data_IF_486739671632
#
_entry.id   IF_486739671632
#
_cell.length_a   1.000
_cell.length_b   1.000
_cell.length_c   1.000
_cell.angle_alpha   90.00
_cell.angle_beta   90.00
_cell.angle_gamma   90.00
#
_symmetry.space_group_name_H-M   'P 1'
#
loop_
_entity.id
_entity.type
_entity.pdbx_description
1 polymer ?
#
# COMPACT_ATOMS: atom_id res chain seq x y z
N UNK A 1 23.67 3.70 3.87
CA UNK A 1 22.84 3.67 4.84
C UNK A 1 21.74 5.16 4.85
N UNK A 2 22.71 5.86 4.26
CA UNK A 2 21.83 7.29 3.44
C UNK A 2 20.21 7.24 3.01
N UNK A 3 20.27 6.01 2.33
CA UNK A 3 18.74 5.97 1.73
C UNK A 3 17.43 5.21 3.17
N UNK A 4 18.17 4.77 3.76
CA UNK A 4 17.33 4.86 5.04
C UNK A 4 16.86 5.83 5.72
N UNK A 5 17.60 6.41 6.10
CA UNK A 5 18.10 7.44 6.91
C UNK A 5 17.10 9.53 6.47
N UNK A 6 17.51 9.09 5.28
CA UNK A 6 16.34 10.01 3.76
C UNK A 6 14.73 9.39 4.38
N UNK A 7 14.60 7.77 3.95
CA UNK A 7 13.42 7.37 4.28
C UNK A 7 12.51 8.16 5.30
N UNK A 8 13.54 7.51 6.54
CA UNK A 8 13.04 7.83 8.29
C UNK A 8 12.66 9.24 8.22
N UNK A 9 13.43 10.49 7.65
CA UNK A 9 12.89 11.87 7.27
C UNK A 9 11.92 11.98 6.51
N UNK A 10 12.27 11.41 5.42
CA UNK A 10 10.48 12.03 4.69
C UNK A 10 9.49 11.21 5.13
N UNK A 11 9.72 10.13 6.25
CA UNK A 11 8.42 10.11 6.96
C UNK A 11 8.31 10.68 8.18
N UNK A 12 8.71 10.94 8.63
CA UNK A 12 8.72 12.03 9.76
C UNK A 12 8.04 13.56 9.64
N UNK A 13 8.61 14.13 8.00
CA UNK A 13 8.33 15.19 7.48
C UNK A 13 6.63 15.04 6.75
N UNK A 14 6.54 13.94 6.47
CA UNK A 14 5.56 13.89 5.27
C UNK A 14 4.13 13.45 5.92
N UNK A 15 4.45 12.29 6.67
CA UNK A 15 3.82 11.10 7.56
C UNK A 15 2.93 11.60 8.33
N UNK A 16 4.03 12.10 9.80
CA UNK A 16 3.71 12.84 10.86
C UNK A 16 2.95 11.95 11.50
N UNK A 17 1.66 12.29 11.83
CA UNK A 17 0.75 11.11 13.09
C UNK A 17 0.43 9.66 12.80
N UNK A 18 0.45 9.44 10.93
CA UNK A 18 -0.04 8.68 10.09
C UNK A 18 1.09 7.29 10.50
N UNK A 19 2.10 7.52 10.99
CA UNK A 19 2.99 6.48 11.16
C UNK A 19 3.72 6.65 12.13
N UNK A 20 4.22 5.30 13.28
CA UNK A 20 4.95 5.23 14.63
C UNK A 20 6.42 5.26 14.25
N UNK A 21 6.59 4.11 13.09
CA UNK A 21 8.37 4.26 12.94
C UNK A 21 8.50 3.40 11.25
N UNK A 22 9.62 3.34 11.12
CA UNK A 22 10.29 3.08 9.82
C UNK A 22 11.15 1.89 10.56
N UNK A 23 10.69 1.09 9.83
CA UNK A 23 12.31 -0.10 9.93
C UNK A 23 12.70 -1.21 9.18
N UNK A 24 13.87 -1.11 8.94
CA UNK A 24 15.07 -1.54 7.96
C UNK A 24 14.89 -3.02 8.05
N UNK A 25 14.75 -3.65 7.18
CA UNK A 25 14.83 -5.11 7.47
C UNK A 25 16.22 -5.68 6.22
N UNK A 26 16.13 -5.09 5.23
CA UNK A 26 17.61 -5.19 4.32
C UNK A 26 17.87 -4.21 2.88
N UNK A 27 19.35 -4.31 3.20
CA UNK A 27 19.55 -2.81 2.69
C UNK A 27 20.66 -3.53 1.27
N UNK A 28 20.57 -3.50 0.18
CA UNK A 28 21.38 -4.35 -1.08
C UNK A 28 21.60 -3.15 -1.73
N UNK A 29 23.43 -3.23 -2.62
CA UNK A 29 23.60 -1.91 -3.38
C UNK A 29 24.22 -2.89 -4.36
N UNK A 30 23.97 -2.50 -5.13
CA UNK A 30 24.32 -2.69 -6.69
C UNK A 30 25.48 -1.84 -7.64
N UNK A 31 26.59 -1.98 -7.54
CA UNK A 31 27.63 -0.89 -7.83
C UNK A 31 27.34 -1.00 -9.68
N UNK A 32 27.01 -1.92 -9.86
CA UNK A 32 27.45 -1.86 -12.05
C UNK A 32 25.97 -0.96 -12.61
N UNK A 33 24.53 -1.11 -11.50
CA UNK A 33 23.38 -0.66 -12.05
C UNK A 33 23.32 1.06 -11.09
N UNK A 34 24.41 1.06 -9.93
CA UNK A 34 24.40 2.23 -9.45
C UNK A 34 22.70 2.55 -8.77
N UNK A 35 22.63 0.96 -8.40
CA UNK A 35 21.37 1.05 -7.86
C UNK A 35 21.32 0.39 -6.23
N UNK A 36 20.96 1.13 -5.26
CA UNK A 36 20.68 0.92 -4.04
C UNK A 36 19.20 0.94 -3.64
N UNK A 37 18.88 -0.70 -3.21
CA UNK A 37 17.79 -1.01 -2.51
C UNK A 37 17.50 -1.30 -1.29
N UNK A 38 16.54 -0.68 -0.87
CA UNK A 38 16.05 -0.81 0.83
C UNK A 38 14.55 -1.49 0.95
N UNK A 39 14.03 -3.04 1.54
CA UNK A 39 13.40 -3.17 2.23
C UNK A 39 13.17 -3.13 3.68
N UNK A 40 12.10 -3.05 3.87
CA UNK A 40 11.64 -2.56 5.22
C UNK A 40 9.85 -2.84 5.35
N UNK A 41 9.49 -1.75 6.44
CA UNK A 41 8.19 -1.66 6.80
C UNK A 41 7.88 -0.74 7.60
N UNK A 42 6.52 -0.25 7.18
CA UNK A 42 6.20 1.29 8.23
C UNK A 42 5.09 0.75 9.11
N UNK A 43 5.42 1.14 10.32
CA UNK A 43 4.16 1.01 11.30
C UNK A 43 3.27 2.20 11.10
N UNK A 44 2.16 1.53 11.26
CA UNK A 44 1.12 2.47 11.22
C UNK A 44 0.29 3.04 12.07
N UNK A 45 -0.18 4.57 12.62
CA UNK A 45 -0.69 4.40 14.02
C UNK A 45 -1.53 3.68 14.45
N UNK A 46 -2.88 2.92 13.76
CA UNK A 46 -3.42 1.93 14.02
C UNK A 46 -2.66 0.70 14.72
N UNK A 47 -1.13 0.77 14.65
CA UNK A 47 -0.53 -0.60 14.87
C UNK A 47 -0.33 -2.17 13.73
N UNK A 48 -0.69 -1.37 12.53
CA UNK A 48 -0.60 -1.66 11.05
C UNK A 48 0.62 -2.13 10.54
N UNK A 49 0.96 -3.03 9.34
CA UNK A 49 2.13 -2.61 8.84
C UNK A 49 2.07 -2.36 7.40
N UNK A 50 2.56 -1.48 6.53
CA UNK A 50 2.85 -1.55 5.14
C UNK A 50 4.49 -1.54 4.89
N UNK A 51 4.60 -3.02 4.23
CA UNK A 51 6.08 -2.79 3.49
C UNK A 51 6.47 -1.82 2.85
N UNK A 52 7.74 -1.78 2.47
CA UNK A 52 8.38 -0.68 1.74
C UNK A 52 9.63 -1.47 1.15
N UNK A 53 9.54 -1.08 -0.37
CA UNK A 53 10.89 -1.09 -0.94
C UNK A 53 11.09 0.06 -1.89
N UNK A 54 12.26 0.73 -0.86
CA UNK A 54 12.58 2.33 -1.69
C UNK A 54 13.63 1.42 -2.83
N UNK A 55 13.83 2.55 -3.61
CA UNK A 55 14.92 2.30 -4.38
C UNK A 55 15.47 3.65 -4.86
N UNK A 56 16.79 3.98 -5.06
CA UNK A 56 17.62 4.65 -5.70
C UNK A 56 18.36 4.97 -6.72
N UNK A 57 17.75 4.77 -8.31
CA UNK A 57 18.93 4.62 -9.16
C UNK A 57 19.66 5.59 -10.11
N UNK A 58 20.70 5.70 -10.02
CA UNK A 58 21.36 7.19 -10.83
C UNK A 58 20.49 8.64 -10.24
N UNK A 59 20.64 8.59 -8.76
CA UNK A 59 20.17 9.23 -8.10
C UNK A 59 18.42 9.63 -8.24
N UNK A 60 18.09 8.73 -8.72
CA UNK A 60 16.63 8.83 -9.22
C UNK A 60 15.72 8.03 -8.04
N UNK A 61 14.78 8.39 -7.39
CA UNK A 61 14.46 7.59 -6.25
C UNK A 61 13.05 7.03 -6.76
N UNK A 62 12.90 5.76 -6.45
CA UNK A 62 11.35 5.43 -6.14
C UNK A 62 11.24 4.33 -5.44
N UNK A 63 9.65 4.47 -5.04
CA UNK A 63 9.15 3.60 -3.55
C UNK A 63 7.85 2.74 -4.03
N UNK A 64 7.95 1.41 -3.72
CA UNK A 64 6.75 0.38 -3.36
C UNK A 64 6.15 0.37 -2.15
N UNK A 65 4.87 0.54 -2.23
CA UNK A 65 4.19 0.17 -0.61
C UNK A 65 3.67 -0.69 -0.85
N UNK A 66 3.58 -1.98 -0.19
CA UNK A 66 2.42 -2.97 -0.22
C UNK A 66 2.17 -3.04 1.43
N UNK A 67 0.96 -3.22 1.45
CA UNK A 67 0.15 -3.84 2.48
C UNK A 67 -0.46 -5.47 2.59
N UNK A 68 -0.03 -6.16 3.22
CA UNK A 68 -0.63 -7.53 3.32
C UNK A 68 -1.54 -7.79 4.83
N UNK A 69 -2.90 -8.26 3.90
CA UNK A 69 -3.66 -8.70 5.33
C UNK A 69 -4.61 -9.74 5.25
N UNK A 70 -5.42 -10.54 6.08
CA UNK A 70 -6.33 -11.49 6.07
C UNK A 70 -7.64 -10.68 6.95
N UNK A 71 -9.10 -11.33 6.55
CA UNK A 71 -10.30 -11.54 6.99
C UNK A 71 -10.60 -12.55 7.91
N UNK A 72 -9.82 -13.61 8.46
CA UNK A 72 -10.52 -14.60 8.68
C UNK A 72 -11.50 -14.95 9.67
N UNK A 73 -12.18 -16.66 8.71
CA UNK A 73 -14.31 -16.02 8.80
C UNK A 73 -14.91 -15.31 8.42
N UNK A 74 -14.36 -15.48 7.11
CA UNK A 74 -14.77 -14.59 5.90
C UNK A 74 -14.90 -14.84 4.55
N UNK A 75 -15.59 -14.78 3.63
CA UNK A 75 -15.55 -14.90 2.62
C UNK A 75 -16.22 -13.96 1.21
N UNK A 76 -15.17 -13.89 0.46
CA UNK A 76 -15.22 -13.07 -0.72
C UNK A 76 -16.97 -13.39 -1.54
N UNK A 77 -17.22 -14.86 -1.65
CA UNK A 77 -18.13 -15.09 -2.65
C UNK A 77 -17.56 -15.10 -3.96
N UNK A 78 -16.53 -15.13 -4.55
CA UNK A 78 -15.70 -14.47 -6.01
C UNK A 78 -14.22 -15.27 -5.24
N UNK A 79 -14.05 -16.14 -6.49
CA UNK A 79 -12.19 -16.67 -5.92
C UNK A 79 -11.13 -15.25 -5.81
N UNK A 80 -11.26 -14.33 -7.08
CA UNK A 80 -10.90 -13.07 -6.82
C UNK A 80 -11.32 -11.82 -7.29
N UNK A 81 -11.06 -10.60 -6.56
CA UNK A 81 -11.46 -9.70 -6.84
C UNK A 81 -10.38 -8.74 -7.47
N UNK A 82 -10.43 -7.63 -8.18
CA UNK A 82 -9.29 -6.97 -8.13
C UNK A 82 -9.35 -5.32 -8.71
N UNK A 83 -9.04 -4.40 -8.01
CA UNK A 83 -9.63 -3.07 -8.64
C UNK A 83 -7.58 -2.06 -8.43
N UNK A 84 -7.69 -1.72 -9.51
CA UNK A 84 -6.69 -0.89 -10.42
C UNK A 84 -6.94 0.52 -10.94
N UNK A 85 -5.91 1.34 -10.22
CA UNK A 85 -5.97 2.94 -11.15
C UNK A 85 -4.77 2.68 -11.63
N UNK A 86 -4.44 2.91 -12.50
CA UNK A 86 -2.84 3.28 -13.42
C UNK A 86 -2.95 4.57 -13.63
N UNK A 87 -1.72 5.14 -13.42
CA UNK A 87 -1.52 6.38 -14.59
C UNK A 87 -0.54 6.45 -15.62
N UNK A 88 -1.25 5.87 -16.64
CA UNK A 88 -0.79 5.99 -17.96
C UNK A 88 -0.81 7.41 -18.43
N UNK A 89 0.53 7.57 -19.27
CA UNK A 89 0.51 8.95 -20.12
C UNK A 89 -1.09 9.39 -21.14
N UNK A 90 -1.85 8.29 -21.38
CA UNK A 90 -3.12 7.77 -21.84
C UNK A 90 -4.32 7.92 -21.04
N UNK A 91 -4.18 7.53 -19.78
CA UNK A 91 -5.18 6.62 -19.29
C UNK A 91 -5.29 7.25 -17.38
N UNK A 92 -5.93 7.91 -16.75
CA UNK A 92 -6.43 7.66 -15.36
C UNK A 92 -7.51 7.12 -14.97
N UNK A 93 -7.00 5.83 -15.22
CA UNK A 93 -8.38 4.72 -15.28
C UNK A 93 -8.73 3.94 -14.14
N UNK A 94 -9.57 3.69 -13.36
CA UNK A 94 -9.79 2.74 -12.54
C UNK A 94 -10.34 1.59 -12.92
N UNK A 95 -9.52 0.67 -13.04
CA UNK A 95 -10.63 -0.52 -13.92
C UNK A 95 -11.05 -1.78 -12.77
N UNK A 96 -12.50 -1.73 -12.23
CA UNK A 96 -12.51 -3.07 -11.75
C UNK A 96 -12.55 -4.38 -12.36
N UNK A 97 -11.77 -5.28 -12.36
CA UNK A 97 -11.73 -6.50 -12.73
C UNK A 97 -11.92 -7.44 -11.90
N UNK A 98 -13.01 -8.40 -12.28
CA UNK A 98 -13.53 -9.59 -11.32
C UNK A 98 -13.23 -10.85 -11.89
N UNK A 99 -12.67 -11.67 -11.00
CA UNK A 99 -12.62 -13.43 -11.86
C UNK A 99 -13.58 -13.85 -10.97
N UNK A 100 -14.55 -14.84 -11.14
CA UNK A 100 -15.03 -14.80 -12.69
C UNK A 100 -15.52 -13.92 -13.23
N UNK A 101 -15.87 -13.46 -14.88
CA UNK A 101 -16.34 -12.87 -15.34
C UNK A 101 -17.60 -12.31 -14.64
N UNK A 102 -19.01 -13.11 -14.13
CA UNK A 102 -20.04 -13.33 -13.99
C UNK A 102 -20.16 -12.67 -12.28
N UNK A 103 -19.35 -12.79 -11.49
CA UNK A 103 -18.92 -12.08 -10.17
C UNK A 103 -19.11 -10.60 -9.81
N UNK A 104 -19.30 -9.65 -11.06
CA UNK A 104 -19.31 -8.72 -11.75
C UNK A 104 -20.40 -7.70 -10.66
N UNK A 105 -22.06 -8.74 -10.18
CA UNK A 105 -22.57 -8.67 -9.21
C UNK A 105 -22.51 -8.36 -7.95
N UNK A 106 -21.25 -8.96 -7.21
CA UNK A 106 -21.10 -9.47 -5.93
C UNK A 106 -21.74 -7.99 -4.82
N UNK A 107 -21.43 -7.73 -3.67
CA UNK A 107 -22.51 -7.04 -2.77
C UNK A 107 -20.58 -6.34 -2.79
N UNK A 108 -19.76 -6.60 -2.82
CA UNK A 108 -18.26 -5.85 -2.76
C UNK A 108 -18.12 -5.30 -3.57
N UNK A 109 -18.36 -5.27 -4.87
CA UNK A 109 -17.90 -4.94 -6.18
C UNK A 109 -18.91 -3.72 -6.24
N UNK A 110 -20.07 -3.43 -5.62
CA UNK A 110 -21.15 -2.75 -5.33
C UNK A 110 -20.75 -1.93 -4.47
N UNK A 111 -20.05 -2.27 -3.48
CA UNK A 111 -19.80 -1.43 -1.97
C UNK A 111 -18.43 -0.56 -2.56
N UNK A 112 -17.78 -1.21 -3.43
CA UNK A 112 -16.38 -0.56 -3.86
C UNK A 112 -16.56 0.36 -5.08
N UNK A 113 -17.42 0.28 -5.62
CA UNK A 113 -18.44 1.28 -6.82
C UNK A 113 -18.11 2.41 -5.84
N UNK A 114 -19.55 2.32 -4.98
CA UNK A 114 -20.30 3.87 -4.11
C UNK A 114 -19.26 4.45 -2.91
N UNK A 115 -18.01 3.99 -3.03
CA UNK A 115 -16.62 4.48 -2.37
C UNK A 115 -15.40 4.73 -3.54
N UNK A 116 -15.79 4.59 -4.56
CA UNK A 116 -15.02 4.58 -5.95
C UNK A 116 -13.97 6.05 -6.00
N UNK A 117 -15.43 7.16 -5.51
CA UNK A 117 -14.73 8.67 -5.78
C UNK A 117 -14.29 9.26 -4.85
N UNK A 118 -14.35 8.87 -3.59
CA UNK A 118 -13.86 9.17 -2.29
C UNK A 118 -12.04 8.24 -2.34
N UNK A 119 -12.03 7.16 -3.09
CA UNK A 119 -10.83 6.31 -3.04
C UNK A 119 -9.83 7.44 -4.42
N UNK A 120 -10.80 7.67 -5.45
CA UNK A 120 -10.05 8.22 -6.77
C UNK A 120 -9.72 9.66 -6.37
N UNK A 121 -10.17 10.53 -5.40
CA UNK A 121 -9.57 11.75 -5.10
C UNK A 121 -9.12 11.58 -4.35
N UNK A 122 -8.42 11.04 -3.16
CA UNK A 122 -7.21 10.07 -2.39
C UNK A 122 -6.27 9.93 -3.47
N UNK A 123 -6.52 9.36 -4.23
CA UNK A 123 -5.22 8.34 -5.51
C UNK A 123 -4.70 9.91 -6.76
N UNK A 124 -5.54 10.61 -6.75
CA UNK A 124 -5.41 11.94 -7.88
C UNK A 124 -5.15 13.46 -7.09
N UNK A 125 -5.02 13.35 -5.73
CA UNK A 125 -4.72 14.53 -4.89
C UNK A 125 -3.39 14.98 -5.42
N UNK A 126 -3.64 16.34 -6.05
CA UNK A 126 -2.35 16.86 -6.54
C UNK A 126 -1.24 17.23 -5.62
N UNK A 127 -0.24 16.98 -5.94
CA UNK A 127 1.01 17.54 -5.42
C UNK A 127 1.94 17.77 -6.08
N UNK A 128 2.43 19.22 -6.09
CA UNK A 128 3.13 20.27 -7.66
C UNK A 128 4.45 19.62 -7.52
N UNK A 129 4.98 18.43 -7.01
CA UNK A 129 6.12 17.78 -6.69
C UNK A 129 6.71 16.48 -6.65
N UNK A 130 7.72 15.69 -6.61
CA UNK A 130 8.25 14.41 -6.46
C UNK A 130 7.27 13.32 -5.99
N UNK A 131 7.66 11.46 -6.40
CA UNK A 131 6.60 10.58 -5.73
C UNK A 131 5.17 10.53 -6.34
N UNK A 132 4.62 11.05 -7.40
CA UNK A 132 3.72 11.21 -7.84
C UNK A 132 3.27 9.14 -8.03
N UNK A 133 2.04 9.18 -7.63
CA UNK A 133 1.12 8.13 -7.46
C UNK A 133 0.92 7.00 -8.96
N UNK A 134 1.70 6.29 -9.35
CA UNK A 134 2.05 5.73 -10.83
C UNK A 134 0.58 4.29 -10.64
N UNK A 135 1.04 3.76 -9.80
CA UNK A 135 0.12 2.61 -9.82
C UNK A 135 -0.19 2.50 -8.54
N UNK A 136 -1.74 2.11 -8.27
CA UNK A 136 -2.24 1.50 -6.56
C UNK A 136 -3.21 0.59 -7.61
N UNK A 137 -2.93 -0.80 -6.31
CA UNK A 137 -3.80 -2.08 -6.80
C UNK A 137 -4.40 -2.68 -5.24
N UNK A 138 -5.99 -2.99 -5.48
CA UNK A 138 -5.94 -3.57 -4.27
C UNK A 138 -6.71 -5.14 -4.52
N UNK A 139 -6.33 -6.12 -4.45
CA UNK A 139 -6.45 -7.52 -4.68
C UNK A 139 -6.84 -8.41 -3.75
N UNK A 140 -8.09 -9.22 -3.60
CA UNK A 140 -8.82 -9.68 -2.72
C UNK A 140 -9.01 -11.42 -3.50
N UNK A 141 -8.78 -12.18 -2.30
CA UNK A 141 -8.75 -13.55 -3.09
C UNK A 141 -9.08 -14.37 -1.74
N UNK A 142 -9.98 -15.18 -2.14
CA UNK A 142 -10.77 -15.98 -1.63
C UNK A 142 -10.29 -17.69 -1.41
N UNK A 143 -9.77 -17.85 0.30
CA UNK A 143 -8.99 -19.41 0.60
C UNK A 143 -10.30 -19.77 1.17
N UNK A 144 -10.84 -20.83 0.57
CA UNK A 144 -12.48 -21.53 1.10
C UNK A 144 -11.89 -22.54 2.40
N UNK A 145 -10.38 -22.98 1.96
CA UNK A 145 -10.18 -24.13 2.99
C UNK A 145 -10.09 -23.48 4.21
N UNK A 146 -8.97 -22.46 4.02
CA UNK A 146 -8.96 -21.86 5.40
C UNK A 146 -9.71 -20.41 6.03
N UNK A 147 -11.05 -20.83 5.27
CA UNK A 147 -12.56 -19.84 5.37
C UNK A 147 -11.94 -18.62 5.44
N UNK A 148 -10.94 -17.56 4.47
CA UNK A 148 -10.15 -16.60 4.78
C UNK A 148 -10.47 -15.74 4.01
N UNK A 149 -10.14 -14.21 3.63
CA UNK A 149 -10.00 -13.58 2.93
C UNK A 149 -8.90 -12.86 2.61
N UNK A 150 -7.76 -12.78 2.33
CA UNK A 150 -6.27 -12.13 1.63
C UNK A 150 -6.88 -11.04 0.68
N UNK A 151 -5.99 -10.11 1.23
CA UNK A 151 -5.86 -9.15 1.23
C UNK A 151 -4.87 -8.34 1.10
N UNK A 152 -4.17 -7.40 -0.27
CA UNK A 152 -3.12 -7.04 -1.17
C UNK A 152 -3.09 -5.56 -1.57
N UNK A 153 -2.59 -4.78 -1.15
CA UNK A 153 -2.60 -3.32 -1.44
C UNK A 153 -1.32 -2.70 -2.08
N UNK A 154 -1.15 -2.55 -3.63
CA UNK A 154 0.13 -2.38 -3.73
C UNK A 154 -0.07 -0.61 -3.87
N UNK A 155 0.96 -0.48 -3.79
CA UNK A 155 1.10 1.59 -4.34
C UNK A 155 2.71 1.74 -4.86
N UNK A 156 2.77 2.16 -6.42
CA UNK A 156 3.82 2.52 -6.79
C UNK A 156 4.22 3.80 -6.72
N UNK A 157 5.11 4.43 -6.10
CA UNK A 157 5.35 6.02 -6.50
C UNK A 157 6.65 6.29 -7.20
N UNK A 158 6.40 6.54 -8.44
CA UNK A 158 7.72 7.26 -8.97
C UNK A 158 8.42 8.29 -8.77
N UNK A 159 9.75 8.55 -8.48
CA UNK A 159 10.37 9.76 -8.57
C UNK A 159 10.17 10.27 -6.93
N UNK A 160 9.92 9.22 -6.29
CA UNK A 160 9.48 9.66 -4.77
C UNK A 160 9.85 8.30 -4.04
N UNK A 161 10.32 8.48 -2.20
CA UNK A 161 10.00 7.70 -1.61
C UNK A 161 8.61 7.02 -0.66
N UNK A 162 8.20 8.29 -0.51
CA UNK A 162 6.47 7.87 0.10
C UNK A 162 6.28 9.49 0.15
N UNK A 163 4.52 9.05 -0.20
CA UNK A 163 3.96 10.42 0.00
C UNK A 163 2.83 10.10 1.52
N UNK A 164 2.20 11.53 2.10
CA UNK A 164 0.57 11.01 3.00
C UNK A 164 -0.61 10.75 2.01
N UNK A 165 -0.88 11.23 1.14
CA UNK A 165 -1.76 10.25 0.35
C UNK A 165 -1.68 8.79 0.09
N UNK A 166 -0.41 8.84 -0.33
CA UNK A 166 -0.51 6.89 -0.80
C UNK A 166 -0.82 6.27 0.79
N UNK A 167 -0.47 6.76 2.02
CA UNK A 167 -0.41 6.45 2.97
C UNK A 167 -2.30 6.55 3.65
N UNK A 168 -2.17 7.17 3.45
CA UNK A 168 -4.34 7.93 3.05
C UNK A 168 -5.16 6.90 2.70
N UNK A 169 -4.64 6.45 1.22
CA UNK A 169 -5.41 5.74 0.32
C UNK A 169 -5.47 4.56 0.96
N UNK A 170 -3.91 3.87 1.52
CA UNK A 170 -4.06 2.22 2.45
C UNK A 170 -4.98 2.40 3.75
N UNK A 171 -5.08 3.64 4.33
CA UNK A 171 -6.02 3.20 6.05
C UNK A 171 -6.92 3.49 5.39
N UNK A 172 -7.82 4.31 4.21
CA UNK A 172 -9.13 4.24 4.27
C UNK A 172 -9.29 2.93 3.18
N UNK A 173 -8.80 2.59 2.38
CA UNK A 173 -9.10 1.02 1.65
C UNK A 173 -9.59 -0.12 2.77
N UNK A 174 -8.13 0.00 4.11
CA UNK A 174 -8.11 -0.54 5.03
C UNK A 174 -9.82 -0.70 5.91
N UNK A 175 -9.97 0.77 6.06
CA UNK A 175 -11.12 0.86 6.61
C UNK A 175 -12.69 0.83 5.66
N UNK A 176 -12.50 0.83 4.73
CA UNK A 176 -13.86 0.26 3.96
C UNK A 176 -13.78 -1.16 3.81
N UNK A 177 -12.78 -1.70 3.63
CA UNK A 177 -13.14 -3.69 3.51
C UNK A 177 -13.29 -3.95 5.33
N UNK A 178 -12.61 -3.32 5.79
CA UNK A 178 -13.21 -3.59 7.46
C UNK A 178 -14.65 -3.45 7.89
N UNK A 179 -15.28 -2.55 6.80
CA UNK A 179 -16.61 -1.91 7.37
C UNK A 179 -17.26 -3.11 6.69
N UNK A 180 -16.90 -3.43 5.31
CA UNK A 180 -17.92 -4.34 4.61
C UNK A 180 -17.64 -6.21 5.03
N UNK A 181 -16.50 -6.03 5.28
CA UNK A 181 -16.50 -7.77 6.07
C UNK A 181 -16.77 -7.78 7.92
N UNK A 182 -17.05 -6.76 8.14
CA UNK A 182 -17.44 -5.89 9.21
C UNK A 182 -16.44 -7.00 10.85
N UNK A 183 -15.17 -6.76 10.04
CA UNK A 183 -14.37 -7.30 10.94
C UNK A 183 -13.09 -6.56 10.35
N UNK A 184 -11.89 -6.56 12.01
CA UNK A 184 -10.46 -5.82 11.74
C UNK A 184 -9.67 -7.06 11.16
N UNK A 185 -8.95 -5.94 10.09
CA UNK A 185 -8.07 -6.78 9.36
C UNK A 185 -7.09 -7.90 10.28
N UNK A 186 -6.36 -8.91 10.09
CA UNK A 186 -5.24 -8.65 10.74
C UNK A 186 -4.29 -9.13 9.69
N UNK A 187 -2.90 -9.19 10.52
CA UNK A 187 -1.40 -9.19 9.45
C UNK A 187 -0.80 -10.25 10.24
N UNK A 188 -0.01 -10.83 9.47
CA UNK A 188 1.14 -11.42 10.18
C UNK A 188 2.27 -10.74 10.63
N UNK A 189 3.10 -11.31 11.86
CA UNK A 189 3.68 -9.66 12.10
C UNK A 189 5.11 -9.75 11.05
N UNK A 190 5.59 -8.81 10.93
CA UNK A 190 6.56 -8.49 9.80
C UNK A 190 7.73 -9.16 10.84
N UNK A 191 9.23 -9.50 9.85
CA UNK A 191 9.87 -9.63 9.88
C UNK A 191 10.65 -8.54 10.70
N UNK A 192 12.14 -9.56 11.48
CA UNK A 192 12.85 -8.94 12.25
C UNK A 192 13.69 -7.92 11.91
N UNK A 193 13.87 -6.24 12.05
CA UNK A 193 14.24 -5.23 11.54
C UNK A 193 15.67 -5.12 11.98
N UNK A 194 16.66 -4.79 10.91
CA UNK A 194 17.92 -4.80 11.30
C UNK A 194 18.61 -3.19 11.80
N UNK A 195 17.10 -2.40 11.48
CA UNK A 195 17.56 -1.00 11.97
C UNK A 195 16.01 -0.24 12.24
N UNK A 196 15.45 0.26 13.12
CA UNK A 196 14.13 0.96 13.32
C UNK A 196 14.54 2.48 13.59
N UNK A 197 13.41 3.36 13.29
CA UNK A 197 13.90 4.58 13.16
C UNK A 197 12.22 5.47 13.67
N UNK A 198 12.19 5.90 15.14
CA UNK A 198 11.01 6.11 15.48
C UNK A 198 10.32 7.58 14.81
N UNK A 199 9.06 7.93 14.03
CA UNK A 199 8.96 8.66 13.45
C UNK A 199 8.39 9.87 14.50
N UNK A 200 7.40 9.15 15.45
CA UNK A 200 6.72 9.73 16.24
C UNK A 200 7.61 10.59 17.40
N UNK A 201 7.54 11.69 17.52
CA UNK A 201 8.18 12.58 18.39
C UNK A 201 7.00 12.60 20.01
N UNK A 202 7.71 12.13 20.92
CA UNK A 202 6.64 12.19 22.50
C UNK A 202 6.29 13.30 22.41
#
# INVERSE_FOLDING_TARGET
>A
MELAVELAKTCKETLGSLVDSVSVVELKENVLYRVLTLNGYITLSNGLYANILAMSISNRKSSLIGFEGVFKDRELKAPEVQIVYVDTFLWTTWKFRVSPKDARKSPLILFMREHEEPLKREYFKQDLGEGKIYYFRIYLSEDSEFRRVNVKINIWLKNGLIRKNAIDLILKTIGLLETYFMKKISQEKPPEPLKTFNVKSF
#
